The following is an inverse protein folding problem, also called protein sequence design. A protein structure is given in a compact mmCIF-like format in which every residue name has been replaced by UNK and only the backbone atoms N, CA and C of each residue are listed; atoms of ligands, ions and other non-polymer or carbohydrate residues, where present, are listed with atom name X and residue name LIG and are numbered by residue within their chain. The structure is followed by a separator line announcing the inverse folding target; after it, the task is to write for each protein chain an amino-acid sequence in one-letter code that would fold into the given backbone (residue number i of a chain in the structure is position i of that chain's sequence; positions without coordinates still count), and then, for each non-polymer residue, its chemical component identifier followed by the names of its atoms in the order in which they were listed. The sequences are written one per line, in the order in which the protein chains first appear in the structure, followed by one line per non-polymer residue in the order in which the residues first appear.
data_IF_016257314678
#
_entry.id   IF_016257314678
#
_cell.length_a   1.000
_cell.length_b   1.000
_cell.length_c   1.000
_cell.angle_alpha   90.00
_cell.angle_beta   90.00
_cell.angle_gamma   90.00
#
_symmetry.space_group_name_H-M   'P 1'
#
loop_
_entity.id
_entity.type
_entity.pdbx_description
1 polymer ?
#
# COMPACT_ATOMS: atom_id res chain seq x y z
N UNK A 1 -20.55 -23.76 38.28
CA UNK A 1 -18.90 -23.45 38.07
C UNK A 1 -18.22 -22.86 36.61
N UNK A 2 -17.76 -21.98 37.10
CA UNK A 2 -17.01 -20.71 35.73
C UNK A 2 -15.47 -21.58 35.68
N UNK A 3 -15.07 -21.95 34.86
CA UNK A 3 -14.23 -22.18 33.84
C UNK A 3 -12.91 -20.58 33.71
N UNK A 4 -12.43 -20.40 34.85
CA UNK A 4 -11.33 -19.06 34.43
C UNK A 4 -10.52 -19.91 33.41
N UNK A 5 -10.78 -18.78 32.23
CA UNK A 5 -9.68 -18.75 31.10
C UNK A 5 -7.96 -17.90 31.72
N UNK A 6 -7.23 -19.19 31.77
CA UNK A 6 -6.24 -18.71 31.95
C UNK A 6 -5.29 -17.51 30.77
N UNK A 7 -5.39 -16.12 31.45
CA UNK A 7 -4.42 -15.29 30.49
C UNK A 7 -3.49 -15.53 29.91
N UNK A 8 -2.95 -16.12 28.80
CA UNK A 8 -1.93 -15.93 27.76
C UNK A 8 -1.33 -14.70 28.16
N UNK A 9 -0.36 -14.88 29.00
CA UNK A 9 0.87 -13.89 29.22
C UNK A 9 1.34 -13.96 28.58
N UNK A 10 1.41 -13.15 27.23
CA UNK A 10 2.52 -13.11 26.18
C UNK A 10 3.31 -11.71 26.44
N UNK A 11 4.22 -12.18 26.87
CA UNK A 11 5.78 -11.37 27.02
C UNK A 11 5.43 -10.52 25.85
N UNK A 12 5.49 -8.91 26.37
CA UNK A 12 5.69 -7.88 26.11
C UNK A 12 7.37 -7.89 24.99
N UNK A 13 8.26 -8.71 25.03
CA UNK A 13 9.57 -8.58 24.77
C UNK A 13 10.24 -8.59 24.01
N UNK A 14 9.39 -9.33 22.45
CA UNK A 14 9.69 -9.36 21.06
C UNK A 14 8.54 -9.64 19.62
N UNK A 15 8.43 -7.96 19.74
CA UNK A 15 7.58 -7.79 18.51
C UNK A 15 8.50 -7.25 17.66
N UNK A 16 8.78 -7.72 16.83
CA UNK A 16 9.60 -7.36 16.00
C UNK A 16 9.58 -6.21 15.44
N UNK A 17 10.82 -5.84 14.68
CA UNK A 17 10.60 -4.35 13.80
C UNK A 17 10.13 -4.71 12.16
N UNK A 18 9.05 -3.65 11.85
CA UNK A 18 8.84 -4.20 10.63
C UNK A 18 8.95 -2.51 10.57
N UNK A 19 9.08 -2.31 8.82
CA UNK A 19 9.77 -0.70 8.38
C UNK A 19 8.45 -0.96 7.23
N UNK A 20 7.59 0.39 6.80
CA UNK A 20 6.11 1.01 6.45
C UNK A 20 6.50 1.92 5.28
N UNK A 21 6.60 1.61 4.31
CA UNK A 21 7.05 2.78 3.00
C UNK A 21 5.37 3.77 2.61
N UNK A 22 5.29 4.69 3.12
CA UNK A 22 4.09 5.73 2.29
C UNK A 22 4.48 6.07 1.22
N UNK A 23 4.51 5.71 -0.21
CA UNK A 23 4.67 6.40 -1.32
C UNK A 23 3.65 7.09 -1.61
N UNK A 24 3.69 8.74 -2.06
CA UNK A 24 2.68 9.01 -2.64
C UNK A 24 3.11 10.76 -3.58
N UNK A 25 2.33 10.76 -4.56
CA UNK A 25 2.34 12.19 -4.94
C UNK A 25 1.53 13.15 -4.73
N UNK A 26 1.30 14.43 -4.49
CA UNK A 26 0.73 15.39 -4.25
C UNK A 26 0.52 16.57 -5.04
N UNK A 27 -0.48 16.78 -5.77
CA UNK A 27 -0.58 18.12 -6.36
C UNK A 27 -0.41 19.21 -6.25
N UNK A 28 -1.28 19.34 -5.14
CA UNK A 28 -2.13 20.78 -3.89
C UNK A 28 -1.70 20.52 -2.81
N UNK A 29 -0.82 19.25 -2.29
CA UNK A 29 -1.09 18.67 -1.01
C UNK A 29 -2.02 18.15 -0.36
N UNK A 30 -3.43 17.91 -1.15
CA UNK A 30 -4.27 17.00 -0.67
C UNK A 30 -3.58 15.73 0.02
N UNK A 31 -3.29 15.19 -1.12
CA UNK A 31 -2.90 13.26 -1.28
C UNK A 31 -1.92 13.49 0.08
N UNK A 32 -0.78 14.53 0.05
CA UNK A 32 -0.12 14.21 1.14
C UNK A 32 -0.43 14.37 2.24
N UNK A 33 -1.47 15.03 2.56
CA UNK A 33 -2.23 15.00 4.04
C UNK A 33 -2.66 13.58 4.35
N UNK A 34 -3.43 13.06 3.36
CA UNK A 34 -3.81 11.80 3.20
C UNK A 34 -2.90 10.86 4.09
N UNK A 35 -1.61 11.16 3.34
CA UNK A 35 -0.76 10.40 3.86
C UNK A 35 -0.28 10.54 5.15
N UNK A 36 0.04 11.57 5.49
CA UNK A 36 0.86 12.13 6.85
C UNK A 36 -0.04 11.59 7.74
N UNK A 37 -1.16 11.54 7.43
CA UNK A 37 -2.49 10.37 8.61
C UNK A 37 -2.34 8.83 8.41
N UNK A 38 -2.14 8.38 7.41
CA UNK A 38 -2.06 6.90 7.60
C UNK A 38 -0.51 6.42 8.00
N UNK A 39 0.60 7.28 7.50
CA UNK A 39 1.94 7.31 8.24
C UNK A 39 1.86 7.43 9.39
N UNK A 40 0.94 8.17 9.97
CA UNK A 40 1.08 8.53 11.44
C UNK A 40 0.57 7.19 12.26
N UNK A 41 -0.94 6.88 11.65
CA UNK A 41 -1.69 5.29 12.30
C UNK A 41 -0.96 4.00 11.98
N UNK A 42 0.09 4.00 11.36
CA UNK A 42 1.30 3.10 11.10
C UNK A 42 2.18 3.18 12.48
N UNK A 43 2.90 4.53 12.81
CA UNK A 43 3.76 4.68 13.60
C UNK A 43 3.41 4.43 14.93
N UNK A 44 1.83 4.54 15.23
CA UNK A 44 1.17 4.07 16.27
C UNK A 44 1.47 2.72 16.85
N UNK A 45 1.79 2.11 15.96
CA UNK A 45 2.31 0.16 16.41
C UNK A 45 3.22 0.27 16.79
N UNK A 46 3.86 0.04 18.26
CA UNK A 46 4.85 -0.53 18.71
C UNK A 46 5.99 -1.32 17.71
N UNK A 47 7.33 -0.87 17.62
CA UNK A 47 8.09 -1.89 16.57
C UNK A 47 7.83 -1.46 14.96
N UNK A 48 7.43 -0.56 14.68
CA UNK A 48 7.13 0.38 13.46
C UNK A 48 8.01 1.29 12.60
N UNK A 49 8.97 1.04 11.81
CA UNK A 49 9.62 2.66 11.23
C UNK A 49 8.44 2.44 10.12
N UNK A 50 8.28 3.79 10.02
CA UNK A 50 8.10 4.40 8.68
C UNK A 50 8.37 5.01 7.96
N UNK A 51 8.76 5.24 6.69
CA UNK A 51 8.70 6.21 5.78
C UNK A 51 8.11 6.60 4.79
N UNK A 52 8.48 8.45 5.04
CA UNK A 52 7.24 8.82 3.81
C UNK A 52 8.21 9.51 2.93
N UNK A 53 7.73 8.82 1.66
CA UNK A 53 8.50 9.23 0.05
C UNK A 53 7.09 9.83 -0.83
N UNK A 54 7.63 11.21 -1.03
CA UNK A 54 7.14 12.09 -1.70
C UNK A 54 7.47 11.81 -3.59
N UNK A 55 6.81 11.31 -4.36
CA UNK A 55 7.38 11.46 -5.66
C UNK A 55 6.85 12.26 -6.26
N UNK A 56 7.97 13.67 -6.38
CA UNK A 56 8.11 14.91 -6.66
C UNK A 56 8.44 14.87 -8.43
N UNK A 57 7.11 16.52 -8.93
CA UNK A 57 7.43 16.31 -10.23
C UNK A 57 8.73 16.70 -10.78
N UNK A 58 9.10 17.27 -10.48
CA UNK A 58 11.11 17.80 -10.47
C UNK A 58 12.08 16.77 -10.62
N UNK A 59 11.51 15.40 -10.07
CA UNK A 59 12.34 14.24 -10.41
C UNK A 59 12.20 13.58 -11.64
N UNK A 60 11.28 13.79 -12.18
CA UNK A 60 10.67 12.90 -13.48
C UNK A 60 11.33 14.07 -14.58
N UNK A 61 12.52 13.72 -15.50
CA UNK A 61 12.76 14.27 -16.45
C UNK A 61 12.38 13.48 -18.01
N UNK A 62 12.15 13.68 -18.79
CA UNK A 62 11.85 13.75 -19.93
C UNK A 62 10.72 12.00 -19.55
N UNK A 63 10.06 12.03 -19.05
CA UNK A 63 8.89 11.20 -18.51
C UNK A 63 9.56 10.02 -17.65
N UNK A 64 10.58 10.25 -17.41
CA UNK A 64 11.10 9.29 -16.59
C UNK A 64 11.58 9.48 -15.15
N UNK A 65 11.18 9.39 -14.20
CA UNK A 65 11.16 9.74 -12.63
C UNK A 65 12.47 8.81 -11.89
N UNK A 66 13.27 9.25 -11.34
CA UNK A 66 14.88 8.49 -10.82
C UNK A 66 14.95 9.11 -9.45
N UNK A 67 15.21 8.33 -8.55
CA UNK A 67 15.88 8.34 -7.41
C UNK A 67 15.81 6.92 -6.39
N UNK A 68 17.36 7.11 -6.87
CA UNK A 68 17.86 5.23 -6.92
C UNK A 68 17.93 5.42 -5.17
N UNK A 69 17.91 6.57 -4.77
CA UNK A 69 17.80 6.53 -2.73
C UNK A 69 16.61 5.94 -2.48
N UNK A 70 15.36 6.72 -2.73
CA UNK A 70 13.92 6.16 -2.59
C UNK A 70 13.92 4.50 -3.06
N UNK A 71 14.30 4.44 -4.18
CA UNK A 71 14.35 3.04 -4.51
C UNK A 71 14.63 2.18 -3.93
N UNK A 72 16.23 2.00 -3.84
CA UNK A 72 17.21 1.44 -2.55
C UNK A 72 16.42 1.32 -1.29
N UNK A 73 15.71 2.42 -0.65
CA UNK A 73 14.81 2.47 0.27
C UNK A 73 13.72 1.62 0.71
N UNK A 74 12.71 0.98 -0.66
CA UNK A 74 11.77 0.69 -0.50
C UNK A 74 11.93 -0.55 -0.64
N UNK A 75 12.85 -0.96 -1.29
CA UNK A 75 13.51 -2.75 -1.82
C UNK A 75 14.19 -2.93 -0.31
N UNK A 76 14.40 -1.92 0.71
CA UNK A 76 14.20 -2.44 2.09
C UNK A 76 12.98 -2.45 2.87
N UNK A 77 11.79 -1.94 2.94
CA UNK A 77 10.78 -1.83 3.38
C UNK A 77 9.59 -3.69 3.33
N UNK A 78 8.87 -3.56 4.37
CA UNK A 78 8.61 -4.93 4.43
C UNK A 78 7.06 -4.56 4.04
N UNK A 79 6.91 -3.17 4.12
CA UNK A 79 5.42 -2.82 3.47
C UNK A 79 5.44 -1.86 2.82
N UNK A 80 4.51 -1.68 1.38
CA UNK A 80 4.82 -0.48 0.92
C UNK A 80 3.58 -0.02 0.62
N UNK A 81 3.07 1.41 1.19
CA UNK A 81 1.67 2.05 0.46
C UNK A 81 1.59 2.74 -0.80
N UNK A 82 0.84 2.53 -1.32
CA UNK A 82 1.30 3.62 -3.24
C UNK A 82 -0.13 4.56 -2.47
N UNK A 83 -0.17 6.20 -3.07
CA UNK A 83 -0.56 7.49 -2.78
C UNK A 83 -0.71 8.10 -4.22
N UNK A 84 -1.52 8.23 -5.19
CA UNK A 84 -1.71 9.07 -5.83
C UNK A 84 -3.27 9.98 -5.95
N UNK A 85 -3.07 11.01 -6.44
CA UNK A 85 -4.25 12.00 -6.58
C UNK A 85 -4.85 11.20 -7.90
N UNK A 86 -6.25 11.26 -8.00
CA UNK A 86 -7.05 10.89 -8.86
C UNK A 86 -7.16 12.07 -9.79
N UNK A 87 -6.71 12.17 -10.71
CA UNK A 87 -6.33 12.94 -12.06
C UNK A 87 -7.38 12.57 -13.67
N UNK A 88 -8.38 13.03 -14.15
CA UNK A 88 -8.93 12.40 -15.41
C UNK A 88 -8.88 11.27 -15.08
N UNK A 89 -9.19 10.71 -14.25
CA UNK A 89 -9.88 8.67 -13.80
C UNK A 89 -8.74 8.28 -13.75
N UNK A 90 -7.80 8.55 -13.76
CA UNK A 90 -6.06 8.14 -13.53
C UNK A 90 -5.53 7.88 -12.40
N UNK A 91 -4.43 7.63 -11.98
CA UNK A 91 -2.83 7.90 -11.49
C UNK A 91 -2.09 9.11 -11.80
N UNK A 92 -1.96 10.28 -11.26
CA UNK A 92 -1.09 11.45 -11.85
C UNK A 92 -0.02 10.72 -12.78
N UNK A 93 0.60 11.85 -13.84
CA UNK A 93 1.43 11.36 -14.89
C UNK A 93 2.58 11.42 -13.94
N UNK A 94 2.98 11.79 -12.63
CA UNK A 94 4.26 11.90 -12.40
C UNK A 94 4.41 10.53 -11.56
N UNK A 95 3.51 10.13 -10.76
CA UNK A 95 3.22 8.39 -10.09
C UNK A 95 3.33 7.73 -10.83
N UNK A 96 2.74 7.37 -12.44
CA UNK A 96 3.12 6.22 -13.13
C UNK A 96 4.06 6.51 -13.65
N UNK A 97 5.22 7.51 -13.63
CA UNK A 97 6.68 7.80 -13.92
C UNK A 97 7.08 6.96 -13.22
N UNK A 98 7.05 6.85 -11.56
CA UNK A 98 7.34 6.05 -10.47
C UNK A 98 7.21 4.88 -11.04
N UNK A 99 5.72 4.58 -11.22
CA UNK A 99 5.55 3.25 -11.33
C UNK A 99 6.12 2.34 -12.25
N UNK A 100 6.36 3.23 -13.19
CA UNK A 100 7.32 2.65 -14.48
C UNK A 100 8.64 2.74 -14.16
N UNK A 101 9.58 3.30 -13.14
CA UNK A 101 10.68 3.26 -12.39
C UNK A 101 11.21 1.89 -11.66
N UNK A 102 10.20 1.62 -10.97
CA UNK A 102 9.99 0.20 -10.52
C UNK A 102 10.13 -1.25 -10.82
N UNK A 103 10.15 -0.72 -12.67
CA UNK A 103 10.44 -2.00 -13.58
C UNK A 103 11.82 -3.04 -13.25
N UNK A 104 12.77 -2.22 -12.65
CA UNK A 104 13.96 -3.04 -12.24
C UNK A 104 13.76 -3.88 -11.03
N UNK A 105 12.72 -3.65 -10.31
CA UNK A 105 11.77 -4.40 -8.86
C UNK A 105 10.69 -5.77 -9.57
N UNK A 106 10.50 -5.21 -10.58
CA UNK A 106 9.56 -6.80 -11.16
C UNK A 106 10.53 -7.26 -12.16
N UNK A 107 11.85 -7.01 -12.67
CA UNK A 107 12.36 -7.91 -13.13
C UNK A 107 13.11 -8.96 -12.37
N UNK A 108 13.41 -8.04 -11.23
CA UNK A 108 14.10 -9.21 -9.96
C UNK A 108 13.65 -9.14 -8.95
N UNK A 109 12.37 -9.47 -9.00
CA UNK A 109 11.25 -9.72 -8.20
C UNK A 109 11.97 -9.49 -6.64
N UNK A 110 12.49 -8.29 -6.37
CA UNK A 110 12.78 -7.64 -5.18
C UNK A 110 11.28 -7.22 -3.91
N UNK A 111 10.39 -6.78 -5.02
CA UNK A 111 9.22 -6.58 -4.45
C UNK A 111 8.32 -8.01 -3.94
N UNK A 112 8.58 -8.94 -4.31
CA UNK A 112 7.58 -10.08 -3.90
C UNK A 112 7.77 -10.38 -2.92
N UNK A 113 6.09 -10.53 -2.19
CA UNK A 113 6.17 -11.16 -0.96
C UNK A 113 5.86 -9.96 -0.20
N UNK A 114 5.99 -8.70 -0.37
CA UNK A 114 6.09 -7.94 0.75
C UNK A 114 4.43 -7.56 0.45
N UNK A 115 4.11 -6.81 1.57
CA UNK A 115 2.52 -6.03 1.72
C UNK A 115 2.35 -4.59 0.80
N UNK A 116 1.23 -4.70 0.59
CA UNK A 116 0.82 -3.76 -0.36
C UNK A 116 -0.60 -2.87 0.46
N UNK A 117 -0.43 -1.55 -0.13
CA UNK A 117 -1.72 -1.33 0.38
C UNK A 117 -1.91 -0.02 -0.55
N UNK A 118 -3.01 1.11 -1.16
CA UNK A 118 -3.18 2.26 -1.55
C UNK A 118 -4.16 3.12 -1.08
N UNK A 119 -3.97 4.26 -1.64
CA UNK A 119 -4.95 5.17 -1.26
C UNK A 119 -4.62 6.40 -2.55
N UNK A 120 -5.88 6.95 -2.44
CA UNK A 120 -6.29 8.23 -3.38
C UNK A 120 -7.02 9.19 -2.92
N UNK A 121 -6.98 10.39 -3.26
CA UNK A 121 -7.40 11.86 -2.93
C UNK A 121 -8.31 12.10 -4.69
N UNK A 122 -9.32 12.48 -4.55
CA UNK A 122 -9.90 13.59 -5.46
C UNK A 122 -11.16 14.54 -5.32
N UNK A 123 -11.51 15.43 -5.50
CA UNK A 123 -12.10 16.51 -5.16
C UNK A 123 -13.67 16.36 -4.95
N UNK A 124 -14.63 15.40 -6.41
CA UNK A 124 -15.67 14.73 -6.37
C UNK A 124 -15.41 13.31 -5.49
N UNK A 125 -16.83 13.18 -4.76
CA UNK A 125 -17.14 12.42 -3.89
C UNK A 125 -16.98 10.65 -4.56
N UNK A 126 -17.80 10.42 -6.04
CA UNK A 126 -16.90 9.28 -6.21
C UNK A 126 -15.61 9.86 -7.01
N UNK A 127 -15.81 11.09 -8.12
CA UNK A 127 -14.29 11.20 -9.00
C UNK A 127 -13.30 10.21 -9.16
N UNK A 128 -13.93 9.02 -10.09
CA UNK A 128 -13.47 8.06 -10.43
C UNK A 128 -12.50 7.36 -9.69
N UNK A 129 -12.20 7.51 -8.20
CA UNK A 129 -10.93 6.98 -7.36
C UNK A 129 -10.85 5.37 -7.30
N UNK A 130 -11.76 4.55 -7.56
CA UNK A 130 -12.04 3.45 -8.01
C UNK A 130 -10.76 2.98 -8.84
N UNK A 131 -10.82 3.39 -10.39
CA UNK A 131 -9.99 3.52 -11.44
C UNK A 131 -8.59 3.69 -10.51
N UNK A 132 -8.04 4.09 -10.02
CA UNK A 132 -6.57 4.73 -9.62
C UNK A 132 -6.09 3.60 -8.49
N UNK A 133 -7.61 2.90 -7.46
CA UNK A 133 -7.01 1.85 -6.50
C UNK A 133 -7.06 0.77 -7.41
N UNK A 134 -8.02 0.15 -8.76
CA UNK A 134 -7.23 -0.61 -9.53
C UNK A 134 -5.83 -0.72 -9.90
N UNK A 135 -5.82 0.46 -10.59
CA UNK A 135 -4.14 0.64 -10.83
C UNK A 135 -3.09 -0.05 -9.98
N UNK A 136 -3.17 0.63 -9.00
CA UNK A 136 -1.93 0.58 -7.71
C UNK A 136 -2.22 -0.88 -7.58
N UNK A 137 -3.33 -1.44 -7.22
CA UNK A 137 -3.66 -2.81 -7.03
C UNK A 137 -3.13 -3.97 -8.01
N UNK A 138 -2.91 -3.49 -9.07
CA UNK A 138 -2.24 -4.35 -10.53
C UNK A 138 -1.23 -4.08 -10.53
N UNK A 139 -0.43 -2.88 -10.28
CA UNK A 139 1.12 -2.41 -10.25
C UNK A 139 1.46 -3.34 -8.97
N UNK A 140 1.02 -3.25 -8.03
CA UNK A 140 1.55 -4.06 -6.58
C UNK A 140 1.45 -5.35 -7.10
N UNK A 141 0.48 -6.23 -7.62
CA UNK A 141 0.58 -7.98 -7.94
C UNK A 141 1.54 -7.95 -9.11
N UNK A 142 1.67 -7.12 -10.05
CA UNK A 142 2.78 -7.08 -10.82
C UNK A 142 4.31 -7.44 -10.50
N UNK A 143 4.13 -6.50 -9.19
CA UNK A 143 5.59 -6.62 -8.56
C UNK A 143 5.67 -7.69 -7.47
N UNK A 144 4.73 -8.78 -7.56
CA UNK A 144 4.32 -9.80 -6.68
C UNK A 144 3.99 -9.89 -5.18
N UNK A 145 3.58 -8.45 -5.03
CA UNK A 145 2.75 -8.05 -3.54
C UNK A 145 1.67 -8.71 -3.39
N UNK A 146 1.71 -8.26 -1.81
CA UNK A 146 0.16 -8.93 -1.35
C UNK A 146 -0.62 -7.51 -1.24
N UNK A 147 -1.88 -7.76 -1.54
CA UNK A 147 -2.88 -6.33 -1.47
C UNK A 147 -3.18 -6.62 0.00
N UNK A 148 -3.84 -5.62 0.80
CA UNK A 148 -4.38 -5.23 1.85
C UNK A 148 -5.58 -4.05 1.38
N UNK A 149 -6.47 -4.64 1.69
CA UNK A 149 -7.98 -3.26 1.90
C UNK A 149 -8.20 -2.88 3.13
N UNK A 150 -9.29 -1.56 3.32
CA UNK A 150 -8.97 -0.93 4.06
C UNK A 150 -9.66 -1.62 5.62
N UNK A 151 -10.56 -2.15 4.77
CA UNK A 151 -11.16 -2.95 6.23
C UNK A 151 -11.94 -2.65 7.34
N UNK A 152 -12.49 -1.20 7.21
CA UNK A 152 -13.36 -0.99 7.81
C UNK A 152 -14.98 -0.55 7.40
N UNK A 153 -15.94 -0.88 8.15
CA UNK A 153 -17.43 -0.58 7.40
C UNK A 153 -17.27 0.73 7.45
N UNK A 154 -18.21 0.69 6.28
CA UNK A 154 -18.35 2.98 5.60
C UNK A 154 -19.37 2.86 7.18
N UNK A 155 -19.45 3.87 7.75
CA UNK A 155 -20.07 3.93 8.47
C UNK A 155 -21.48 5.31 8.11
N UNK A 156 -21.31 6.03 6.86
CA UNK A 156 -22.03 6.82 6.50
C UNK A 156 -23.26 6.17 5.36
N UNK A 157 -23.02 4.51 5.33
CA UNK A 157 -23.94 4.25 4.67
C UNK A 157 -25.71 3.78 4.32
N UNK A 158 -26.39 5.08 5.70
CA UNK A 158 -27.32 4.58 6.27
C UNK A 158 -28.53 6.14 6.63
N UNK A 159 -29.37 6.24 7.30
CA UNK A 159 -29.88 7.82 7.42
C UNK A 159 -29.24 8.86 8.27
N UNK A 160 -28.89 7.94 9.79
CA UNK A 160 -28.08 8.57 10.62
C UNK A 160 -26.39 8.94 10.22
N UNK A 161 -26.04 8.24 9.11
CA UNK A 161 -24.49 8.64 8.95
C UNK A 161 -24.43 9.97 8.63
N UNK A 162 -22.71 10.21 8.64
CA UNK A 162 -22.76 11.66 8.54
C UNK A 162 -21.08 11.80 7.89
N UNK A 163 -20.67 12.84 7.40
CA UNK A 163 -19.20 13.11 7.04
C UNK A 163 -18.13 13.02 7.62
N UNK A 164 -17.94 12.52 8.67
CA UNK A 164 -17.29 12.25 9.96
C UNK A 164 -17.33 11.05 10.15
N UNK A 165 -17.79 10.02 9.46
CA UNK A 165 -18.20 9.02 9.81
C UNK A 165 -16.56 7.69 9.29
N UNK A 166 -16.25 6.68 9.78
CA UNK A 166 -15.04 6.04 8.96
C UNK A 166 -15.86 5.69 7.76
N UNK A 167 -14.79 5.37 6.93
CA UNK A 167 -14.77 4.94 5.41
C UNK A 167 -15.96 5.49 5.19
N UNK A 168 -16.51 6.87 5.31
CA UNK A 168 -17.98 7.39 4.67
C UNK A 168 -18.16 7.37 3.38
N UNK A 169 -16.89 7.53 2.54
CA UNK A 169 -16.79 6.66 1.32
C UNK A 169 -17.38 5.60 0.83
N UNK A 170 -16.67 4.83 1.56
CA UNK A 170 -17.54 3.10 1.11
C UNK A 170 -16.28 2.37 0.38
N UNK A 171 -15.27 2.82 0.63
CA UNK A 171 -13.97 2.34 -0.37
C UNK A 171 -13.42 0.47 0.41
N UNK A 172 -13.06 -0.37 -0.22
CA UNK A 172 -12.88 -1.56 0.12
C UNK A 172 -11.62 -1.93 -0.11
N UNK A 173 -11.22 -1.28 -1.44
CA UNK A 173 -9.72 -1.81 -2.19
C UNK A 173 -9.17 -0.95 -1.82
N UNK A 174 -8.98 0.02 -1.09
CA UNK A 174 -8.36 0.86 -0.48
C UNK A 174 -8.64 2.11 0.15
N UNK A 175 -7.89 2.93 0.14
CA UNK A 175 -8.52 4.29 1.06
C UNK A 175 -8.82 5.32 -0.26
N UNK A 176 -10.14 5.90 0.41
CA UNK A 176 -10.38 7.37 -0.86
C UNK A 176 -10.41 8.21 0.47
N UNK A 177 -10.26 9.74 0.09
CA UNK A 177 -10.33 10.61 0.41
C UNK A 177 -11.46 12.01 -0.53
N UNK A 178 -11.88 12.63 0.35
CA UNK A 178 -12.50 13.47 -0.70
C UNK A 178 -12.01 14.99 -0.30
N UNK A 179 -11.33 16.33 -0.86
CA UNK A 179 -11.44 17.39 -0.59
C UNK A 179 -11.81 18.62 -1.91
N UNK A 180 -11.93 19.26 -1.32
CA UNK A 180 -12.65 20.38 -2.03
C UNK A 180 -11.57 21.00 -3.22
N UNK A 181 -12.00 21.43 -4.23
CA UNK A 181 -11.27 22.07 -5.17
C UNK A 181 -10.29 23.05 -4.98
N UNK A 182 -11.25 24.20 -4.26
CA UNK A 182 -10.87 25.42 -3.56
C UNK A 182 -10.61 26.11 -2.35
N UNK A 183 -10.40 24.66 -1.82
CA UNK A 183 -9.59 24.84 -0.25
C UNK A 183 -7.76 24.05 -0.91
N UNK A 184 -7.40 24.61 0.44
CA UNK A 184 -5.61 24.02 0.16
C UNK A 184 -5.63 23.09 1.52
N UNK A 185 -4.54 22.66 1.50
CA UNK A 185 -4.34 21.44 2.05
C UNK A 185 -4.73 21.20 3.42
N UNK A 186 -4.88 22.32 4.39
CA UNK A 186 -5.07 22.36 5.60
C UNK A 186 -7.02 21.77 5.92
N UNK A 187 -7.35 22.11 4.68
CA UNK A 187 -8.73 21.77 4.69
C UNK A 187 -8.86 20.27 3.88
N UNK A 188 -7.88 19.54 3.65
CA UNK A 188 -7.86 18.14 3.06
C UNK A 188 -8.58 16.98 3.62
N UNK A 189 -9.61 16.85 3.03
CA UNK A 189 -10.12 15.27 3.57
C UNK A 189 -11.60 16.46 4.48
N UNK A 190 -12.44 14.89 4.96
CA UNK A 190 -13.17 15.20 6.46
C UNK A 190 -12.31 14.55 7.48
N UNK A 191 -13.10 15.02 9.24
CA UNK A 191 -12.40 14.34 9.91
C UNK A 191 -12.48 12.74 9.82
N UNK A 192 -13.41 12.22 9.19
CA UNK A 192 -13.73 10.72 8.89
C UNK A 192 -12.55 10.27 7.81
N UNK A 193 -12.26 10.61 7.02
CA UNK A 193 -11.25 10.47 6.23
C UNK A 193 -9.69 10.50 6.76
N UNK A 194 -9.72 11.17 7.57
CA UNK A 194 -8.27 11.79 8.00
C UNK A 194 -8.12 10.27 8.94
N UNK A 195 -9.23 9.95 9.79
CA UNK A 195 -8.92 9.15 11.15
C UNK A 195 -9.57 7.42 10.10
N UNK A 196 -9.95 7.64 8.99
CA UNK A 196 -9.79 6.26 8.01
C UNK A 196 -8.29 5.91 7.96
N UNK A 197 -7.74 6.69 7.49
CA UNK A 197 -6.20 6.92 6.96
C UNK A 197 -5.36 6.25 8.18
N UNK A 198 -5.56 7.01 9.22
CA UNK A 198 -4.89 6.29 10.73
C UNK A 198 -5.10 5.35 10.67
N UNK A 199 -6.26 4.48 11.03
CA UNK A 199 -7.16 3.26 10.96
C UNK A 199 -6.51 2.18 10.01
N UNK A 200 -6.45 2.67 9.07
CA UNK A 200 -5.51 1.65 7.41
C UNK A 200 -3.92 2.12 8.25
N UNK A 201 -3.23 2.92 7.87
CA UNK A 201 -2.18 2.71 8.24
C UNK A 201 -1.39 2.16 9.66
N UNK A 202 -2.47 1.53 10.73
CA UNK A 202 -2.28 0.80 11.68
C UNK A 202 -2.59 -0.48 11.64
N UNK A 203 -3.49 -0.85 10.64
CA UNK A 203 -3.93 -1.93 9.78
C UNK A 203 -2.76 -2.55 9.06
N UNK A 204 -1.97 -1.93 8.17
CA UNK A 204 -1.15 -2.35 7.60
C UNK A 204 -0.18 -2.43 8.34
N UNK A 205 0.46 -1.92 9.14
CA UNK A 205 1.15 -1.91 10.06
C UNK A 205 1.77 -3.67 10.61
N UNK A 206 0.39 -3.55 11.74
CA UNK A 206 -0.02 -4.55 12.14
C UNK A 206 -0.19 -6.47 11.29
N UNK A 207 -0.62 -6.17 10.28
CA UNK A 207 -0.48 -7.03 9.28
C UNK A 207 0.69 -7.47 8.80
N UNK A 208 1.67 -6.28 8.72
CA UNK A 208 3.08 -6.54 8.21
C UNK A 208 3.84 -6.98 9.09
N UNK A 209 3.63 -6.95 10.81
CA UNK A 209 4.51 -7.49 11.72
C UNK A 209 3.76 -8.91 11.85
N UNK A 210 2.43 -9.06 11.57
CA UNK A 210 2.03 -10.92 11.37
C UNK A 210 2.34 -11.39 10.29
N UNK A 211 2.47 -10.67 8.89
CA UNK A 211 2.90 -11.38 8.05
C UNK A 211 4.95 -11.79 8.59
N UNK A 212 5.22 -10.88 8.84
CA UNK A 212 6.52 -11.22 8.99
C UNK A 212 7.15 -12.21 10.02
N UNK A 213 6.19 -12.39 11.17
CA UNK A 213 6.58 -13.45 12.01
C UNK A 213 5.53 -14.89 11.62
N UNK A 214 4.89 -14.92 10.47
CA UNK A 214 4.84 -15.97 9.75
C UNK A 214 6.04 -16.85 10.15
N UNK A 215 5.98 -18.03 10.45
CA UNK A 215 7.11 -19.55 10.16
C UNK A 215 7.33 -19.26 8.65
N UNK A 216 8.95 -19.02 8.49
CA UNK A 216 9.50 -18.48 8.01
C UNK A 216 9.31 -19.85 6.29
N UNK A 217 8.94 -18.51 5.11
CA UNK A 217 8.55 -19.31 3.67
C UNK A 217 9.24 -18.54 2.99
N UNK A 218 10.42 -19.57 2.69
CA UNK A 218 11.22 -18.84 0.90
C UNK A 218 10.69 -18.93 0.36
N UNK A 219 10.07 -17.80 -0.19
CA UNK A 219 9.33 -18.21 -1.66
C UNK A 219 10.37 -18.33 -2.60
N UNK A 220 10.58 -19.14 -3.37
CA UNK A 220 11.32 -18.89 -4.45
C UNK A 220 11.24 -17.76 -5.83
N UNK A 221 12.37 -17.02 -5.63
CA UNK A 221 12.02 -15.91 -6.63
C UNK A 221 12.82 -16.05 -7.61
N UNK A 222 12.12 -15.73 -8.93
CA UNK A 222 12.75 -16.39 -10.51
C UNK A 222 12.42 -15.11 -10.77
N UNK A 223 13.62 -14.95 -11.60
CA UNK A 223 13.88 -13.58 -12.73
C UNK A 223 13.09 -14.24 -13.77
N UNK A 224 12.68 -12.84 -14.27
CA UNK A 224 12.23 -13.54 -16.36
C UNK A 224 13.19 -14.28 -16.71
N UNK A 225 14.21 -14.20 -17.11
CA UNK A 225 15.15 -14.77 -17.38
C UNK A 225 14.87 -16.40 -17.06
N UNK A 226 14.87 -16.92 -16.14
CA UNK A 226 14.27 -18.22 -15.26
C UNK A 226 13.48 -18.86 -15.92
N UNK A 227 12.21 -17.86 -15.63
CA UNK A 227 10.79 -18.21 -16.16
C UNK A 227 10.94 -18.29 -17.65
N UNK A 228 11.50 -17.68 -18.65
CA UNK A 228 11.34 -18.09 -19.83
C UNK A 228 12.54 -19.24 -19.94
N UNK A 229 13.12 -19.71 -19.35
CA UNK A 229 14.05 -20.93 -19.15
C UNK A 229 12.97 -22.27 -18.98
N UNK A 230 12.54 -21.93 -18.07
CA UNK A 230 11.15 -22.70 -17.05
C UNK A 230 10.50 -23.30 -18.55
N UNK A 231 9.65 -22.20 -19.13
CA UNK A 231 8.68 -22.07 -20.00
C UNK A 231 8.77 -22.96 -21.30
N UNK A 232 10.26 -22.68 -21.61
CA UNK A 232 11.09 -23.47 -22.72
C UNK A 232 11.59 -25.06 -22.41
N UNK A 233 11.44 -25.12 -21.33
CA UNK A 233 11.43 -26.59 -20.56
C UNK A 233 10.13 -27.62 -20.79
N UNK A 234 9.56 -26.81 -19.96
CA UNK A 234 8.19 -27.01 -20.21
C UNK A 234 7.32 -27.71 -21.69
N UNK A 235 7.26 -26.38 -22.56
CA UNK A 235 7.20 -27.16 -23.81
C UNK A 235 7.85 -27.81 -24.62
N UNK A 236 9.43 -28.36 -24.40
CA UNK A 236 10.11 -29.50 -24.59
C UNK A 236 9.71 -31.01 -24.36
N UNK A 237 8.48 -30.89 -23.09
CA UNK A 237 8.08 -31.88 -22.81
C UNK A 237 8.78 -32.62 -21.98
N UNK A 238 10.16 -31.95 -20.91
CA UNK A 238 10.77 -32.34 -20.04
C UNK A 238 9.90 -32.16 -18.85
N UNK A 239 10.09 -33.10 -17.75
CA UNK A 239 9.21 -33.30 -16.49
C UNK A 239 9.17 -32.09 -15.57
N UNK A 240 7.69 -32.23 -15.11
CA UNK A 240 6.89 -31.28 -14.55
C UNK A 240 8.54 -30.60 -13.39
N UNK A 241 8.16 -29.39 -13.00
CA UNK A 241 9.10 -29.08 -12.31
C UNK A 241 8.97 -29.45 -10.39
N UNK A 242 9.98 -29.64 -9.65
CA UNK A 242 10.04 -30.23 -8.58
C UNK A 242 8.84 -29.68 -7.50
N UNK A 243 8.06 -30.25 -7.30
CA UNK A 243 6.86 -30.40 -6.49
C UNK A 243 7.79 -29.29 -5.76
N UNK A 244 7.04 -28.00 -4.99
CA UNK A 244 7.90 -27.51 -3.70
C UNK A 244 7.17 -28.31 -2.78
N UNK A 245 8.11 -28.48 -1.76
CA UNK A 245 7.81 -29.40 -0.77
C UNK A 245 7.71 -28.33 0.61
N UNK A 246 6.26 -28.80 0.87
CA UNK A 246 5.45 -27.62 1.83
C UNK A 246 6.25 -27.93 3.22
#
# INVERSE_FOLDING_TARGET
MAMAVDGIDRAQDDVPEVTVAVVHHSVHGHTRVLAEHLADGARRVPGTRVHLVEVRAEDVNAGRWRDPEALALLDGCDAIVFGSPTLMGSASAVFKAFMEAAFTAFTTQRWKDKLAGGFTMSASQSGDKLAVLQQLAVFATQLGMQWIGVGDMPGNNWSGGSRDDLNRLGSWLGLMGQSHSDLGPENAGSPGDLVTAERYGERIARLTQRWVNAVPYDTPRMTEHEARALSADLRAGHSAPPALTV
#
